data_IF_186814753461
#
_entry.id   IF_186814753461
#
_cell.length_a   1.000
_cell.length_b   1.000
_cell.length_c   1.000
_cell.angle_alpha   90.00
_cell.angle_beta   90.00
_cell.angle_gamma   90.00
#
_symmetry.space_group_name_H-M   'P 1'
#
loop_
_entity.id
_entity.type
_entity.pdbx_description
1 polymer ?
#
# COMPACT_ATOMS: atom_id res chain seq x y z
N UNK A 1 32.64 -1.16 12.19
CA UNK A 1 31.66 -0.98 13.88
C UNK A 1 30.07 -1.15 13.30
N UNK A 2 29.76 -2.57 14.25
CA UNK A 2 28.21 -3.48 14.06
C UNK A 2 27.48 -1.68 14.74
N UNK A 3 26.55 -0.85 14.46
CA UNK A 3 25.34 -0.96 14.68
C UNK A 3 25.06 -2.08 15.04
N UNK A 4 24.12 -2.59 16.70
CA UNK A 4 23.85 -3.47 17.14
C UNK A 4 22.64 -4.17 16.63
N UNK A 5 22.36 -5.13 15.48
CA UNK A 5 21.47 -5.08 14.53
C UNK A 5 20.30 -4.84 14.77
N UNK A 6 19.87 -5.15 16.54
CA UNK A 6 18.56 -4.54 17.19
C UNK A 6 18.35 -2.87 16.80
N UNK A 7 19.57 -2.00 16.93
CA UNK A 7 19.00 -0.72 16.43
C UNK A 7 19.16 -0.39 15.14
N UNK A 8 19.45 -1.32 13.89
CA UNK A 8 19.28 -1.19 12.62
C UNK A 8 17.77 -1.64 12.62
N UNK A 9 17.44 -2.41 12.88
CA UNK A 9 15.83 -3.02 12.61
C UNK A 9 14.77 -1.36 13.72
N UNK A 10 15.35 -0.95 14.76
CA UNK A 10 14.38 -0.25 15.17
C UNK A 10 13.96 1.27 14.53
N UNK A 11 15.48 1.34 13.87
CA UNK A 11 15.82 2.74 12.85
C UNK A 11 14.41 2.38 12.28
N UNK A 12 14.82 1.08 11.08
CA UNK A 12 13.77 0.83 10.06
C UNK A 12 12.79 0.60 10.64
N UNK A 13 12.29 0.48 11.27
CA UNK A 13 11.09 0.19 12.00
C UNK A 13 10.25 1.78 12.41
N UNK A 14 11.25 2.19 12.73
CA UNK A 14 10.65 3.44 13.40
C UNK A 14 10.55 4.52 11.43
N UNK A 15 11.17 4.32 11.32
CA UNK A 15 11.00 5.15 9.45
C UNK A 15 9.91 4.26 8.59
N UNK A 16 9.76 3.14 8.77
CA UNK A 16 8.22 2.35 8.16
C UNK A 16 7.50 2.95 8.90
N UNK A 17 7.01 2.78 10.44
CA UNK A 17 5.74 3.23 10.75
C UNK A 17 5.36 5.30 10.81
N UNK A 18 6.55 5.51 10.38
CA UNK A 18 6.47 6.64 10.24
C UNK A 18 5.90 7.57 8.53
N UNK A 19 6.13 6.28 7.78
CA UNK A 19 6.03 6.00 6.52
C UNK A 19 4.82 5.83 6.25
N UNK A 20 4.19 5.07 7.12
CA UNK A 20 2.65 4.01 7.26
C UNK A 20 1.82 5.19 7.71
N UNK A 21 2.15 5.87 8.78
CA UNK A 21 1.48 7.17 8.93
C UNK A 21 1.07 8.28 8.17
N UNK A 22 2.10 8.60 7.35
CA UNK A 22 1.87 9.62 6.42
C UNK A 22 1.06 9.30 4.95
N UNK A 23 1.47 7.98 4.22
CA UNK A 23 0.84 7.50 3.47
C UNK A 23 -0.64 7.17 3.91
N UNK A 24 -0.95 6.60 4.77
CA UNK A 24 -2.37 6.92 5.43
C UNK A 24 -2.97 8.12 5.53
N UNK A 25 -2.55 9.54 5.79
CA UNK A 25 -2.69 10.52 5.91
C UNK A 25 -2.75 10.84 4.54
N UNK A 26 -2.05 10.32 3.48
CA UNK A 26 -2.58 10.85 2.00
C UNK A 26 -3.49 10.36 1.28
N UNK A 27 -3.81 9.15 1.74
CA UNK A 27 -4.74 8.23 1.38
C UNK A 27 -6.12 8.88 1.58
N UNK A 28 -5.99 9.52 3.03
CA UNK A 28 -7.08 9.96 3.53
C UNK A 28 -7.43 11.25 2.83
N UNK A 29 -6.30 12.23 2.26
CA UNK A 29 -6.43 13.31 1.24
C UNK A 29 -6.84 12.86 0.36
N UNK A 30 -6.64 12.22 -0.48
CA UNK A 30 -6.83 11.30 -1.64
C UNK A 30 -8.79 11.32 -1.66
N UNK A 31 -9.29 10.49 -0.43
CA UNK A 31 -10.51 10.35 -0.82
C UNK A 31 -11.44 11.91 -0.03
N UNK A 32 -11.02 12.74 -0.31
CA UNK A 32 -11.63 13.99 0.48
C UNK A 32 -10.95 14.71 -0.71
N UNK A 33 -10.35 14.55 -1.96
CA UNK A 33 -10.14 15.28 -3.08
C UNK A 33 -11.23 15.61 -4.51
N UNK A 34 -11.70 16.08 -3.79
CA UNK A 34 -12.65 17.04 -4.61
C UNK A 34 -12.60 17.94 -5.95
N UNK A 35 -11.07 18.64 -5.81
CA UNK A 35 -10.75 19.65 -6.95
C UNK A 35 -9.63 18.49 -7.40
N UNK A 36 -9.14 19.24 -8.94
CA UNK A 36 -8.31 18.92 -9.43
C UNK A 36 -6.49 19.07 -8.43
N UNK A 37 -6.71 20.27 -8.35
CA UNK A 37 -5.54 20.70 -7.44
C UNK A 37 -4.87 19.92 -6.27
N UNK A 38 -6.27 19.58 -4.95
CA UNK A 38 -6.13 18.66 -4.40
C UNK A 38 -5.63 17.61 -4.87
N UNK A 39 -6.40 16.65 -5.60
CA UNK A 39 -5.64 15.46 -6.65
C UNK A 39 -4.04 15.57 -6.94
N UNK A 40 -4.24 16.74 -7.21
CA UNK A 40 -2.74 16.56 -8.28
C UNK A 40 -1.55 17.32 -6.86
N UNK A 41 -2.00 17.81 -5.55
CA UNK A 41 -1.15 17.73 -4.65
C UNK A 41 -0.90 16.12 -3.93
N UNK A 42 -1.78 15.50 -3.77
CA UNK A 42 -2.09 14.56 -3.39
C UNK A 42 -0.99 13.38 -4.42
N UNK A 43 -0.85 13.65 -5.42
CA UNK A 43 -0.38 12.42 -5.91
C UNK A 43 1.15 12.89 -6.41
N UNK A 44 1.72 14.25 -5.98
CA UNK A 44 2.73 15.11 -5.81
C UNK A 44 3.29 14.29 -5.22
N UNK A 45 2.67 14.56 -3.34
CA UNK A 45 3.37 13.96 -2.55
C UNK A 45 3.67 12.38 -2.37
N UNK A 46 3.05 11.61 -2.98
CA UNK A 46 2.99 10.25 -2.91
C UNK A 46 3.88 10.00 -3.79
N UNK A 47 4.37 10.79 -5.01
CA UNK A 47 5.11 10.79 -6.30
C UNK A 47 7.09 10.92 -5.67
N UNK A 48 6.87 11.76 -4.85
CA UNK A 48 8.07 12.22 -3.94
C UNK A 48 8.55 11.07 -3.27
N UNK A 49 7.46 10.56 -2.15
CA UNK A 49 7.98 9.40 -1.82
C UNK A 49 8.22 8.58 -2.38
N UNK A 50 7.88 7.58 -3.40
CA UNK A 50 8.67 6.96 -4.35
C UNK A 50 9.74 7.20 -4.82
N UNK A 51 10.03 8.27 -5.13
CA UNK A 51 11.07 9.06 -5.73
C UNK A 51 12.79 8.75 -4.75
N UNK A 52 12.18 9.37 -3.22
CA UNK A 52 13.08 9.10 -2.24
C UNK A 52 13.55 7.93 -1.76
N UNK A 53 13.16 6.78 -2.15
CA UNK A 53 13.19 5.51 -1.91
C UNK A 53 13.93 4.49 -2.91
N UNK A 54 13.45 5.22 -4.17
CA UNK A 54 14.30 5.38 -5.23
C UNK A 54 15.47 5.23 -5.52
N UNK A 55 16.13 6.53 -4.76
CA UNK A 55 17.56 6.86 -4.71
C UNK A 55 18.25 6.40 -4.06
N UNK A 56 17.30 6.02 -2.80
CA UNK A 56 18.40 5.12 -1.70
C UNK A 56 18.29 3.81 -2.27
N UNK A 57 17.25 3.17 -3.14
CA UNK A 57 17.06 1.96 -3.49
C UNK A 57 18.32 1.69 -4.39
N UNK A 58 19.02 2.58 -5.09
CA UNK A 58 19.90 2.52 -5.90
C UNK A 58 20.92 2.50 -5.08
N UNK A 59 21.46 2.60 -3.98
CA UNK A 59 22.69 2.91 -2.71
C UNK A 59 22.31 1.78 -2.64
N UNK A 60 21.31 1.14 -1.91
CA UNK A 60 21.52 -0.42 -1.07
C UNK A 60 21.80 -1.81 -2.64
N UNK A 61 21.83 -1.21 -3.78
CA UNK A 61 21.82 -2.30 -4.60
C UNK A 61 23.00 -2.76 -5.32
N UNK A 62 23.63 -1.56 -5.20
CA UNK A 62 25.20 -1.29 -5.71
C UNK A 62 26.33 -0.34 -4.91
N UNK A 63 26.47 -0.78 -3.44
CA UNK A 63 27.05 -0.08 -2.15
C UNK A 63 28.45 0.71 -3.08
N UNK A 64 28.58 1.74 -2.78
CA UNK A 64 29.68 2.28 -3.51
C UNK A 64 29.62 3.80 -3.43
N UNK A 65 30.92 4.94 -3.65
CA UNK A 65 30.59 6.53 -3.88
C UNK A 65 29.88 6.62 -5.05
N UNK A 66 30.26 6.24 -6.05
CA UNK A 66 29.57 6.26 -7.29
C UNK A 66 27.69 5.89 -7.23
N UNK A 67 26.93 4.83 -6.30
CA UNK A 67 25.38 4.81 -6.58
C UNK A 67 24.92 5.55 -5.82
N UNK A 68 25.91 6.46 -4.43
CA UNK A 68 25.70 7.88 -3.83
C UNK A 68 25.17 8.83 -5.11
N UNK A 69 26.31 9.31 -5.38
CA UNK A 69 25.78 10.43 -6.16
C UNK A 69 24.65 10.48 -7.55
N UNK A 70 24.59 8.65 -7.98
CA UNK A 70 23.86 8.40 -9.00
C UNK A 70 22.39 8.23 -8.54
N UNK A 71 22.14 8.01 -7.46
CA UNK A 71 21.12 7.78 -6.35
C UNK A 71 20.21 8.89 -6.05
N UNK A 72 21.54 10.23 -5.76
CA UNK A 72 20.76 11.44 -5.27
C UNK A 72 20.12 12.35 -7.06
N UNK A 73 20.81 11.71 -8.14
CA UNK A 73 20.70 12.31 -9.24
C UNK A 73 19.17 11.80 -9.61
N UNK A 74 18.98 10.28 -9.36
CA UNK A 74 17.70 9.85 -9.46
C UNK A 74 16.35 10.33 -8.97
N UNK A 75 16.54 10.38 -7.78
CA UNK A 75 15.86 11.20 -6.66
C UNK A 75 15.61 12.47 -6.92
N UNK A 76 16.45 12.98 -7.45
CA UNK A 76 16.47 14.30 -7.64
C UNK A 76 15.65 14.69 -8.73
N UNK A 77 15.87 13.77 -9.75
CA UNK A 77 14.99 14.08 -11.53
C UNK A 77 14.15 13.50 -10.86
N UNK A 78 13.64 12.60 -10.48
CA UNK A 78 12.34 11.64 -10.31
C UNK A 78 11.43 12.94 -9.61
N UNK A 79 11.53 13.55 -8.32
CA UNK A 79 11.54 14.88 -7.87
C UNK A 79 11.14 15.47 -8.47
N UNK A 80 11.43 16.35 -9.41
CA UNK A 80 11.90 17.39 -10.05
C UNK A 80 10.44 17.12 -11.22
N UNK A 81 10.72 15.92 -12.09
CA UNK A 81 9.76 15.51 -13.08
C UNK A 81 7.97 15.31 -12.16
N UNK A 82 8.01 15.21 -11.00
CA UNK A 82 6.89 15.23 -10.12
C UNK A 82 6.16 16.37 -9.93
N UNK A 83 6.81 17.37 -9.83
CA UNK A 83 6.80 18.92 -9.88
C UNK A 83 5.93 19.42 -10.70
N UNK A 84 6.61 18.84 -12.30
CA UNK A 84 5.41 18.99 -13.29
C UNK A 84 4.06 19.41 -13.50
N UNK A 85 3.46 17.98 -13.18
CA UNK A 85 1.96 17.70 -13.37
C UNK A 85 1.11 18.50 -12.24
N UNK A 86 2.15 18.87 -11.41
CA UNK A 86 1.21 19.95 -10.03
C UNK A 86 0.84 21.07 -10.59
N UNK A 87 2.52 21.64 -10.66
CA UNK A 87 2.65 22.72 -11.16
C UNK A 87 1.93 23.16 -12.72
N UNK A 88 1.66 22.32 -13.15
CA UNK A 88 0.76 23.00 -14.74
C UNK A 88 -1.05 22.93 -13.91
N UNK A 89 -1.15 21.81 -13.11
CA UNK A 89 -2.18 21.70 -12.59
C UNK A 89 -3.01 23.01 -11.55
N UNK A 90 -1.61 23.88 -11.11
CA UNK A 90 -1.95 24.53 -10.47
C UNK A 90 -1.96 26.28 -11.03
N UNK A 91 -1.19 25.93 -11.83
CA UNK A 91 -1.24 27.25 -13.39
C UNK A 91 -2.48 27.52 -13.73
N UNK A 92 -2.98 26.77 -14.33
CA UNK A 92 -4.54 26.43 -15.10
C UNK A 92 -5.62 27.07 -13.57
N UNK A 93 -5.40 26.25 -12.74
CA UNK A 93 -6.42 26.97 -11.49
C UNK A 93 -6.34 28.71 -11.41
N UNK A 94 -4.96 29.18 -11.28
CA UNK A 94 -4.88 30.15 -11.25
C UNK A 94 -5.49 30.84 -11.98
N UNK A 95 -4.77 30.66 -13.62
CA UNK A 95 -5.21 31.39 -15.02
C UNK A 95 -6.86 31.49 -14.65
N UNK A 96 -7.47 30.65 -14.34
CA UNK A 96 -8.86 30.24 -14.30
C UNK A 96 -9.56 31.47 -13.40
N UNK A 97 -8.73 31.55 -11.84
CA UNK A 97 -9.15 32.47 -10.98
C UNK A 97 -9.38 33.89 -11.43
N UNK A 98 -8.32 33.95 -12.24
CA UNK A 98 -8.10 35.60 -12.79
C UNK A 98 -8.90 35.74 -13.73
N UNK A 99 -9.37 34.91 -14.25
CA UNK A 99 -10.18 34.97 -15.61
C UNK A 99 -11.64 35.11 -15.41
N UNK A 100 -12.18 34.45 -14.45
CA UNK A 100 -13.79 34.12 -13.72
C UNK A 100 -13.61 35.20 -12.49
N UNK A 101 -12.86 35.82 -11.70
CA UNK A 101 -13.07 36.37 -10.72
C UNK A 101 -13.82 35.97 -9.63
N UNK A 102 -14.66 36.67 -9.04
CA UNK A 102 -15.84 36.11 -8.00
C UNK A 102 -16.64 34.53 -8.61
N UNK A 103 -16.96 34.91 -9.88
CA UNK A 103 -17.71 34.01 -10.23
C UNK A 103 -16.42 31.95 -10.42
N UNK A 104 -15.59 32.60 -9.75
CA UNK A 104 -14.27 31.05 -10.12
C UNK A 104 -15.24 29.84 -9.19
N UNK A 105 -15.08 28.88 -9.78
CA UNK A 105 -15.10 27.22 -9.04
C UNK A 105 -14.19 26.49 -9.65
N UNK A 106 -13.67 25.44 -8.14
CA UNK A 106 -12.85 24.71 -8.13
C UNK A 106 -13.18 23.52 -9.68
N UNK A 107 -11.74 23.73 -10.44
CA UNK A 107 -12.02 22.31 -11.72
C UNK A 107 -12.49 21.26 -10.47
N UNK A 108 -13.24 20.14 -10.83
CA UNK A 108 -13.47 19.49 -10.53
C UNK A 108 -12.42 18.27 -11.42
N UNK A 109 -12.19 16.76 -10.45
CA UNK A 109 -11.23 16.01 -11.44
C UNK A 109 -11.96 15.38 -12.48
N UNK A 110 -11.39 15.72 -13.37
CA UNK A 110 -11.89 15.15 -14.98
C UNK A 110 -12.04 13.67 -15.28
N UNK A 111 -10.99 12.94 -14.95
CA UNK A 111 -10.98 11.34 -15.08
C UNK A 111 -11.01 10.88 -13.38
N UNK A 112 -11.66 10.58 -12.69
CA UNK A 112 -11.63 9.96 -10.96
C UNK A 112 -11.05 8.60 -11.04
N UNK A 113 -11.34 7.64 -12.29
CA UNK A 113 -10.53 6.00 -12.11
C UNK A 113 -9.35 6.64 -12.25
N UNK A 114 -8.91 7.10 -13.17
CA UNK A 114 -7.48 7.35 -13.78
C UNK A 114 -6.49 8.10 -12.43
N UNK A 115 -7.34 8.77 -11.48
CA UNK A 115 -7.05 9.32 -10.39
C UNK A 115 -6.51 8.08 -9.36
N UNK A 116 -7.56 7.49 -8.79
CA UNK A 116 -7.76 6.19 -8.46
C UNK A 116 -6.57 5.41 -8.74
N UNK A 117 -6.47 4.84 -9.77
CA UNK A 117 -5.70 4.22 -10.45
C UNK A 117 -4.21 4.71 -10.35
N UNK A 118 -3.96 5.91 -10.02
CA UNK A 118 -2.69 6.66 -10.35
C UNK A 118 -2.22 6.54 -8.14
N UNK A 119 -3.06 6.74 -7.49
CA UNK A 119 -3.02 6.80 -5.45
C UNK A 119 -2.59 5.61 -5.66
N UNK A 120 -3.71 4.40 -6.07
CA UNK A 120 -2.91 2.84 -5.69
C UNK A 120 -1.82 2.52 -6.48
N UNK A 121 -1.68 2.85 -7.60
CA UNK A 121 0.07 2.74 -7.79
C UNK A 121 1.11 3.33 -7.64
N UNK A 122 0.64 4.83 -7.51
CA UNK A 122 2.26 5.08 -6.51
C UNK A 122 2.50 4.70 -4.55
N UNK A 123 1.41 4.26 -4.09
CA UNK A 123 1.33 3.74 -3.01
C UNK A 123 1.76 2.30 -2.87
N UNK A 124 1.32 1.32 -3.82
CA UNK A 124 2.04 0.29 -3.91
C UNK A 124 3.28 0.42 -4.18
N UNK A 125 3.70 1.59 -5.11
CA UNK A 125 5.39 1.56 -6.03
C UNK A 125 5.97 1.96 -4.37
N UNK A 126 5.76 3.01 -3.88
CA UNK A 126 6.49 3.20 -1.99
C UNK A 126 6.21 2.08 -1.71
N UNK A 127 5.58 1.33 -1.29
CA UNK A 127 5.50 0.18 -0.60
C UNK A 127 6.59 -0.70 -1.07
N UNK A 128 6.72 -0.98 -2.28
CA UNK A 128 7.47 -1.78 -2.79
C UNK A 128 8.89 -1.36 -2.78
N UNK A 129 9.53 -0.26 -3.61
CA UNK A 129 10.82 0.47 -2.85
C UNK A 129 11.17 0.58 -1.85
N UNK A 130 10.56 0.77 -0.83
CA UNK A 130 10.65 1.04 0.61
C UNK A 130 11.08 -0.23 0.91
N UNK A 131 10.03 -1.22 0.99
CA UNK A 131 10.31 -2.64 1.49
C UNK A 131 11.69 -3.49 0.77
N UNK A 132 11.96 -2.97 -0.75
CA UNK A 132 13.15 -3.03 -0.83
C UNK A 132 14.53 -3.03 -0.74
N UNK A 133 14.22 -1.16 -0.38
CA UNK A 133 15.50 -0.90 0.23
C UNK A 133 15.81 -1.11 1.58
N UNK A 134 14.54 -1.76 2.41
CA UNK A 134 14.75 -2.28 3.59
C UNK A 134 14.95 -3.56 4.05
N UNK A 135 14.68 -4.27 3.06
CA UNK A 135 15.24 -5.80 2.72
C UNK A 135 16.68 -6.07 2.26
N UNK A 136 17.29 -4.84 1.58
CA UNK A 136 18.73 -4.81 1.51
C UNK A 136 19.63 -4.17 2.37
N UNK A 137 19.14 -3.00 3.07
CA UNK A 137 19.52 -2.73 4.55
C UNK A 137 19.51 -2.98 5.24
N UNK A 138 18.71 -4.33 6.07
CA UNK A 138 19.17 -5.65 6.65
C UNK A 138 19.83 -6.41 6.21
N UNK A 139 19.98 -6.89 5.00
CA UNK A 139 20.63 -7.52 4.69
C UNK A 139 21.10 -8.07 3.34
N UNK A 140 22.19 -8.57 2.56
CA UNK A 140 21.86 -8.74 0.91
C UNK A 140 21.15 -10.25 0.79
N UNK A 141 19.69 -9.79 -0.02
CA UNK A 141 19.06 -10.80 -0.19
C UNK A 141 18.32 -10.40 -1.22
N UNK A 142 18.56 -9.71 -2.63
CA UNK A 142 17.76 -9.72 -4.02
C UNK A 142 19.16 -10.61 -4.94
N UNK A 143 17.80 -11.28 -5.16
CA UNK A 143 18.97 -12.23 -6.08
C UNK A 143 17.85 -12.72 -7.24
N UNK A 144 18.28 -13.19 -8.18
CA UNK A 144 16.78 -13.55 -9.40
C UNK A 144 16.67 -12.88 -10.13
N UNK A 145 15.58 -12.76 -11.01
CA UNK A 145 14.97 -12.49 -12.19
C UNK A 145 13.89 -10.87 -11.45
N UNK A 146 13.04 -10.19 -11.98
CA UNK A 146 12.81 -9.28 -11.53
C UNK A 146 11.17 -9.50 -10.89
N UNK A 147 10.72 -11.01 -11.01
CA UNK A 147 9.68 -11.68 -10.79
C UNK A 147 10.25 -11.86 -9.04
N UNK A 148 10.98 -12.38 -8.98
CA UNK A 148 11.58 -13.24 -7.85
C UNK A 148 12.07 -12.12 -6.50
N UNK A 149 13.00 -10.55 -7.14
CA UNK A 149 12.44 -9.74 -7.21
C UNK A 149 11.21 -8.99 -6.07
N UNK A 150 10.54 -9.10 -6.71
CA UNK A 150 9.14 -8.51 -6.39
C UNK A 150 7.88 -9.71 -5.51
N UNK A 151 8.37 -10.91 -5.92
CA UNK A 151 7.59 -11.69 -4.78
C UNK A 151 8.78 -11.77 -3.37
N UNK A 152 10.17 -11.70 -3.22
CA UNK A 152 10.70 -11.55 -2.42
C UNK A 152 10.09 -9.82 -1.17
N UNK A 153 9.97 -8.87 -2.04
CA UNK A 153 9.72 -7.39 -1.48
C UNK A 153 8.43 -8.30 -0.95
N UNK A 154 7.19 -8.48 -1.74
CA UNK A 154 5.56 -7.97 -1.53
C UNK A 154 5.77 -9.41 -0.45
N UNK A 155 6.44 -10.53 0.03
CA UNK A 155 6.07 -11.43 1.18
C UNK A 155 7.26 -10.88 2.46
N UNK A 156 7.90 -9.88 2.25
CA UNK A 156 8.96 -8.80 3.35
C UNK A 156 8.39 -8.92 4.16
N UNK A 157 8.78 -9.37 5.36
CA UNK A 157 8.31 -8.58 6.81
C UNK A 157 8.10 -6.51 7.04
N UNK A 158 8.80 -6.11 6.28
CA UNK A 158 9.02 -4.62 5.72
C UNK A 158 7.92 -4.21 4.83
N UNK A 159 7.46 -4.94 4.29
CA UNK A 159 6.17 -5.04 2.76
C UNK A 159 5.12 -5.12 3.77
N UNK A 160 5.05 -6.29 4.69
CA UNK A 160 3.09 -6.48 4.89
C UNK A 160 3.05 -5.95 6.05
N UNK A 161 4.01 -5.73 7.04
CA UNK A 161 3.70 -4.91 8.26
C UNK A 161 3.51 -3.72 7.97
N UNK A 162 4.30 -2.68 7.08
CA UNK A 162 3.91 -1.79 7.02
C UNK A 162 2.86 -1.45 6.30
N UNK A 163 2.03 -2.08 5.34
CA UNK A 163 0.97 -1.66 4.36
C UNK A 163 -0.09 -2.28 5.47
N UNK A 164 -0.20 -3.46 6.22
CA UNK A 164 -0.96 -3.85 7.17
C UNK A 164 -1.17 -2.79 8.21
N UNK A 165 -0.06 -1.87 8.55
CA UNK A 165 -0.77 -0.73 9.46
C UNK A 165 -0.93 0.49 8.57
N UNK A 166 -0.35 0.36 7.41
CA UNK A 166 -1.15 1.31 6.64
C UNK A 166 -2.79 1.16 6.10
N UNK A 167 -3.49 0.16 5.82
CA UNK A 167 -4.75 -0.56 6.15
C UNK A 167 -5.53 0.20 7.06
N UNK A 168 -4.73 -0.18 8.53
CA UNK A 168 -4.94 -0.04 9.93
C UNK A 168 -5.69 1.20 10.35
N UNK A 169 -4.42 2.13 9.58
CA UNK A 169 -4.60 3.66 10.08
C UNK A 169 -5.38 4.46 8.76
N UNK A 170 -5.29 3.78 7.84
CA UNK A 170 -6.29 4.77 7.18
C UNK A 170 -8.12 4.42 7.41
N UNK A 171 -8.04 2.77 7.39
CA UNK A 171 -9.64 2.25 8.22
C UNK A 171 -10.04 3.27 9.12
N UNK A 172 -8.91 3.40 10.28
CA UNK A 172 -9.20 4.05 11.72
C UNK A 172 -9.60 5.50 11.37
N UNK A 173 -8.45 6.13 10.54
CA UNK A 173 -9.14 7.65 9.88
C UNK A 173 -10.15 8.07 9.11
N UNK A 174 -10.60 6.61 8.53
CA UNK A 174 -12.16 7.22 7.63
C UNK A 174 -13.25 6.74 7.96
N UNK A 175 -13.25 6.03 9.93
CA UNK A 175 -14.19 5.36 10.12
C UNK A 175 -15.44 6.31 10.63
N UNK A 176 -15.45 7.27 10.21
CA UNK A 176 -16.73 8.38 10.26
C UNK A 176 -17.40 8.24 8.94
N UNK A 177 -16.72 8.08 7.57
CA UNK A 177 -17.26 8.08 6.25
C UNK A 177 -17.42 7.06 5.68
N UNK A 178 -16.94 5.64 6.61
CA UNK A 178 -17.33 4.11 5.83
C UNK A 178 -18.11 3.64 6.97
N UNK A 179 -19.39 2.65 6.20
CA UNK A 179 -20.76 2.21 6.86
C UNK A 179 -19.45 1.28 8.41
N UNK A 180 -20.35 1.24 8.96
CA UNK A 180 -20.30 0.31 10.35
C UNK A 180 -19.49 -1.28 9.56
N UNK A 181 -20.45 -2.10 8.62
CA UNK A 181 -20.51 -3.14 8.10
C UNK A 181 -18.77 -3.18 7.13
N UNK A 182 -18.24 -2.31 6.79
CA UNK A 182 -17.66 -1.77 5.63
C UNK A 182 -15.89 -1.77 6.71
N UNK A 183 -16.49 -0.74 7.93
CA UNK A 183 -15.22 -0.79 8.46
C UNK A 183 -14.56 -1.86 9.57
N UNK A 184 -15.30 -2.96 9.78
CA UNK A 184 -15.50 -4.11 10.15
C UNK A 184 -14.56 -5.21 9.02
N UNK A 185 -15.48 -4.89 7.82
CA UNK A 185 -14.53 -5.86 6.63
C UNK A 185 -13.08 -5.42 7.06
N UNK A 186 -13.10 -4.08 6.62
CA UNK A 186 -11.53 -3.03 6.26
C UNK A 186 -10.76 -3.63 7.42
N UNK A 187 -10.71 -3.60 8.72
CA UNK A 187 -10.24 -3.94 9.79
C UNK A 187 -9.53 -5.44 9.83
N UNK A 188 -10.41 -6.01 9.71
CA UNK A 188 -10.22 -7.64 10.00
C UNK A 188 -8.78 -8.22 8.38
N UNK A 189 -9.53 -7.35 7.43
CA UNK A 189 -8.63 -7.18 6.14
C UNK A 189 -6.96 -6.97 6.96
N UNK A 190 -6.94 -5.52 7.61
CA UNK A 190 -5.68 -5.40 7.57
C UNK A 190 -5.02 -5.85 8.78
N UNK A 191 -5.99 -7.01 9.66
CA UNK A 191 -5.21 -7.60 10.46
C UNK A 191 -5.05 -9.08 9.76
N UNK A 192 -6.11 -10.07 8.91
CA UNK A 192 -5.41 -10.77 8.62
C UNK A 192 -4.23 -10.72 7.61
N UNK A 193 -3.77 -9.67 7.36
CA UNK A 193 -2.76 -9.08 6.46
C UNK A 193 -1.46 -9.18 7.40
N UNK A 194 -1.26 -8.33 8.38
CA UNK A 194 -0.32 -8.09 9.69
C UNK A 194 -0.32 -10.14 9.75
N UNK A 195 -1.60 -10.90 10.06
CA UNK A 195 -1.38 -12.39 10.32
C UNK A 195 -0.77 -13.28 9.28
N UNK A 196 -0.16 -12.64 8.42
CA UNK A 196 1.05 -13.27 7.06
C UNK A 196 2.07 -13.72 7.99
N UNK A 197 1.81 -15.42 7.13
CA UNK A 197 3.18 -16.21 8.03
C UNK A 197 4.44 -16.13 7.00
N UNK A 198 4.30 -15.62 6.12
CA UNK A 198 5.61 -15.01 5.28
C UNK A 198 6.26 -13.55 5.96
N UNK A 199 5.44 -13.21 6.66
CA UNK A 199 6.10 -11.61 7.55
C UNK A 199 7.11 -12.21 7.99
N UNK A 200 7.43 -13.45 8.59
CA UNK A 200 8.31 -13.82 9.75
C UNK A 200 8.99 -15.12 9.30
N UNK A 201 9.98 -15.19 8.93
CA UNK A 201 10.44 -16.93 8.70
C UNK A 201 10.88 -17.37 9.94
N UNK A 202 10.15 -17.10 11.40
CA UNK A 202 10.18 -18.13 12.74
C UNK A 202 9.02 -19.13 12.92
N UNK A 203 9.37 -20.51 13.19
CA UNK A 203 8.31 -21.68 12.92
C UNK A 203 7.46 -21.19 13.99
N UNK A 204 7.44 -20.68 15.19
CA UNK A 204 6.40 -19.86 16.17
C UNK A 204 5.91 -19.15 15.23
N UNK A 205 6.05 -18.50 14.56
CA UNK A 205 5.64 -17.26 13.83
C UNK A 205 4.65 -17.93 13.02
N UNK A 206 5.34 -18.67 11.92
CA UNK A 206 4.28 -19.12 10.74
C UNK A 206 3.21 -20.11 11.73
N UNK A 207 3.51 -21.03 12.95
CA UNK A 207 2.23 -21.70 13.26
C UNK A 207 1.22 -20.68 13.67
N UNK A 208 1.59 -20.00 14.79
CA UNK A 208 0.61 -18.72 15.70
C UNK A 208 -0.16 -18.13 13.89
N UNK A 209 0.81 -17.45 13.27
CA UNK A 209 -0.17 -16.67 12.32
C UNK A 209 -1.21 -17.50 11.53
N UNK A 210 -0.72 -18.66 11.14
CA UNK A 210 -1.81 -19.80 10.28
C UNK A 210 -2.75 -19.95 11.30
N UNK A 211 -3.08 -20.23 12.62
CA UNK A 211 -4.12 -20.43 13.48
C UNK A 211 -4.52 -19.48 13.49
N UNK A 212 -4.38 -18.11 13.78
CA UNK A 212 -4.94 -17.09 13.92
C UNK A 212 -5.57 -16.10 12.58
N UNK A 213 -4.82 -16.06 11.86
CA UNK A 213 -5.26 -15.92 10.40
C UNK A 213 -6.43 -16.49 10.18
N UNK A 214 -6.38 -17.99 10.24
CA UNK A 214 -7.64 -19.00 9.80
C UNK A 214 -8.59 -18.86 10.90
N UNK A 215 -8.25 -18.11 11.89
CA UNK A 215 -9.91 -17.87 13.21
C UNK A 215 -10.19 -16.60 12.69
N UNK A 216 -9.36 -15.41 12.09
CA UNK A 216 -10.09 -14.39 11.76
C UNK A 216 -10.55 -14.60 10.85
N UNK A 217 -10.40 -15.22 9.46
CA UNK A 217 -11.19 -15.26 8.60
C UNK A 217 -12.26 -15.94 8.79
N UNK A 218 -12.41 -17.06 9.92
CA UNK A 218 -13.53 -17.45 10.38
C UNK A 218 -14.67 -16.85 10.53
N UNK A 219 -14.08 -15.68 11.30
CA UNK A 219 -15.04 -14.98 11.82
C UNK A 219 -15.44 -13.28 10.75
N UNK A 220 -14.34 -13.23 10.06
CA UNK A 220 -14.88 -13.15 9.05
C UNK A 220 -16.24 -13.03 7.83
N UNK A 221 -15.97 -14.78 7.68
CA UNK A 221 -16.85 -15.26 6.98
C UNK A 221 -18.31 -15.71 8.26
N UNK A 222 -18.14 -15.80 9.11
CA UNK A 222 -19.78 -15.86 9.85
C UNK A 222 -19.89 -14.26 9.70
N UNK A 223 -19.46 -13.27 10.09
CA UNK A 223 -19.82 -11.91 10.21
C UNK A 223 -20.23 -11.55 8.87
N UNK A 224 -19.88 -11.83 7.74
CA UNK A 224 -20.39 -11.71 6.73
C UNK A 224 -21.56 -12.04 6.34
N UNK A 225 -21.61 -13.38 6.24
CA UNK A 225 -22.67 -14.80 6.55
C UNK A 225 -24.05 -13.85 7.31
N UNK A 226 -23.84 -13.31 8.53
CA UNK A 226 -24.73 -12.85 9.55
C UNK A 226 -25.22 -11.25 9.03
N UNK A 227 -24.15 -10.99 8.55
CA UNK A 227 -24.45 -9.56 7.61
C UNK A 227 -25.23 -9.50 6.53
N UNK A 228 -25.37 -10.32 5.53
CA UNK A 228 -26.05 -10.88 4.71
C UNK A 228 -27.55 -11.39 5.36
N UNK A 229 -27.64 -11.98 5.92
CA UNK A 229 -29.14 -12.60 6.66
C UNK A 229 -29.92 -11.85 7.25
N UNK A 230 -29.12 -10.65 7.96
CA UNK A 230 -29.65 -9.65 8.31
C UNK A 230 -30.45 -8.65 7.79
N UNK A 231 -29.53 -8.34 6.81
CA UNK A 231 -29.33 -7.11 5.45
C UNK A 231 -29.64 -7.75 4.28
N UNK A 232 -31.14 -8.64 4.35
CA UNK A 232 -31.39 -9.44 2.78
C UNK A 232 -31.24 -7.92 1.76
N UNK A 233 -30.99 -6.57 1.38
CA UNK A 233 -30.87 -5.72 0.24
C UNK A 233 -29.13 -5.14 0.83
N UNK A 234 -28.41 -5.91 0.64
CA UNK A 234 -26.56 -5.50 0.62
C UNK A 234 -26.73 -4.34 -0.90
N UNK A 235 -26.32 -3.51 -0.17
CA UNK A 235 -25.52 -2.32 -1.09
C UNK A 235 -24.65 -3.33 -2.40
N UNK A 236 -25.02 -3.24 -3.42
CA UNK A 236 -24.44 -3.18 -4.46
C UNK A 236 -22.62 -3.30 -4.80
N UNK A 237 -22.73 -2.38 -4.49
CA UNK A 237 -20.67 -1.74 -4.01
C UNK A 237 -19.86 -2.67 -2.77
N UNK A 238 -20.75 -2.89 -1.40
CA UNK A 238 -20.62 -3.40 -0.72
C UNK A 238 -20.56 -4.97 -1.20
N UNK A 239 -21.66 -5.39 -1.81
CA UNK A 239 -21.84 -7.05 -2.67
C UNK A 239 -20.24 -7.21 -3.59
N UNK A 240 -20.27 -6.49 -4.06
CA UNK A 240 -19.19 -6.66 -5.33
C UNK A 240 -17.90 -6.55 -4.42
N UNK A 241 -17.44 -5.77 -3.63
CA UNK A 241 -15.96 -5.60 -2.59
C UNK A 241 -16.39 -7.04 -1.97
N UNK A 242 -17.05 -7.37 -0.99
CA UNK A 242 -16.96 -8.66 -0.54
C UNK A 242 -16.77 -9.56 -1.50
N UNK A 243 -17.21 -9.77 -2.32
CA UNK A 243 -17.15 -11.15 -3.45
C UNK A 243 -15.43 -10.74 -4.26
N UNK A 244 -15.24 -9.65 -4.34
CA UNK A 244 -13.85 -9.34 -4.98
C UNK A 244 -12.93 -10.27 -3.64
N UNK A 245 -13.05 -9.50 -2.22
CA UNK A 245 -12.18 -10.03 -1.30
C UNK A 245 -12.74 -11.68 -1.11
N UNK A 246 -13.30 -11.81 -1.06
CA UNK A 246 -13.47 -13.45 -1.00
C UNK A 246 -12.58 -14.41 -1.92
N UNK A 247 -12.88 -14.13 -3.45
CA UNK A 247 -12.07 -14.39 -4.63
C UNK A 247 -10.60 -14.52 -4.01
N UNK A 248 -9.89 -12.84 -3.92
CA UNK A 248 -8.62 -12.48 -3.72
C UNK A 248 -8.19 -14.09 -2.09
N UNK A 249 -8.90 -14.23 -1.36
CA UNK A 249 -8.55 -14.81 -0.32
C UNK A 249 -8.61 -16.56 -0.76
N UNK A 250 -9.38 -16.81 -1.43
CA UNK A 250 -9.56 -18.10 -2.40
C UNK A 250 -8.17 -18.30 -2.57
N UNK A 251 -7.43 -16.75 -3.74
CA UNK A 251 -6.22 -17.05 -4.14
C UNK A 251 -4.84 -17.25 -3.82
N UNK A 252 -5.04 -16.19 -2.40
CA UNK A 252 -3.98 -15.79 -1.35
C UNK A 252 -3.88 -17.63 -0.49
N UNK A 253 -4.69 -18.16 0.02
CA UNK A 253 -4.92 -19.36 1.13
C UNK A 253 -4.50 -20.45 -0.56
N UNK A 254 -4.78 -20.75 -1.62
CA UNK A 254 -4.26 -21.74 -2.84
C UNK A 254 -2.92 -21.25 -2.57
N UNK A 255 -2.48 -20.47 -2.81
CA UNK A 255 -0.92 -19.96 -3.29
C UNK A 255 0.02 -19.83 -1.55
N UNK A 256 -0.32 -19.86 -0.85
CA UNK A 256 -0.01 -20.72 0.56
C UNK A 256 0.36 -21.73 0.59
N UNK A 257 -0.96 -22.32 0.52
CA UNK A 257 -1.02 -23.79 0.57
C UNK A 257 -0.09 -24.95 0.05
N UNK A 258 0.04 -24.16 -1.42
CA UNK A 258 0.72 -24.61 -2.69
C UNK A 258 2.29 -24.45 -2.12
N UNK A 259 2.63 -23.14 -1.91
CA UNK A 259 4.35 -22.89 -1.28
C UNK A 259 4.34 -23.26 -0.35
N UNK A 260 3.84 -23.92 1.33
CA UNK A 260 4.36 -24.75 1.99
C UNK A 260 4.53 -25.91 2.35
N UNK A 261 3.63 -26.48 1.02
CA UNK A 261 3.19 -28.03 0.66
C UNK A 261 4.67 -28.63 -0.55
N UNK A 262 4.76 -27.96 -1.37
CA UNK A 262 4.98 -28.51 -3.41
C UNK A 262 6.32 -27.00 -3.31
N UNK A 263 6.81 -25.74 -2.29
CA UNK A 263 7.99 -25.17 -2.25
C UNK A 263 7.68 -24.22 -3.57
N UNK A 264 7.00 -24.47 -4.64
CA UNK A 264 5.96 -23.54 -5.52
C UNK A 264 5.21 -22.46 -5.47
N UNK A 265 5.12 -21.69 -6.13
CA UNK A 265 3.87 -20.44 -6.45
C UNK A 265 4.16 -19.35 -5.81
N UNK A 266 5.38 -19.14 -4.44
CA UNK A 266 5.68 -18.42 -3.53
C UNK A 266 4.77 -16.46 -4.92
N UNK A 267 4.71 -16.33 -6.17
CA UNK A 267 4.03 -15.33 -7.14
C UNK A 267 2.73 -15.47 -6.79
N UNK A 268 2.21 -16.62 -6.74
CA UNK A 268 0.53 -16.26 -6.60
C UNK A 268 0.18 -16.07 -5.64
N UNK A 269 0.58 -16.42 -4.11
CA UNK A 269 0.22 -15.63 -2.69
C UNK A 269 0.89 -14.08 -2.94
N UNK A 270 2.19 -13.68 -3.11
CA UNK A 270 2.16 -12.01 -3.79
C UNK A 270 1.46 -11.69 -4.27
N UNK A 271 0.87 -11.97 -5.40
CA UNK A 271 -0.02 -11.72 -6.30
C UNK A 271 -1.81 -11.33 -5.57
N UNK A 272 -1.82 -12.33 -4.79
CA UNK A 272 -2.72 -12.28 -3.67
C UNK A 272 -2.87 -11.18 -2.88
N UNK A 273 -1.54 -10.97 -2.59
CA UNK A 273 -1.42 -9.73 -1.35
C UNK A 273 -1.35 -8.64 -2.47
N UNK A 274 -0.77 -8.27 -3.41
CA UNK A 274 -1.15 -6.88 -4.24
C UNK A 274 -2.34 -6.55 -4.41
N UNK A 275 -2.95 -7.82 -5.09
CA UNK A 275 -4.07 -7.76 -5.67
C UNK A 275 -5.40 -6.85 -4.39
N UNK A 276 -5.23 -7.37 -3.53
CA UNK A 276 -5.62 -7.46 -1.89
C UNK A 276 -5.96 -6.05 -1.31
N UNK A 277 -4.18 -5.35 -1.84
CA UNK A 277 -4.03 -4.09 -1.66
C UNK A 277 -4.59 -2.93 -2.21
N UNK A 278 -4.65 -3.30 -3.63
CA UNK A 278 -5.60 -3.31 -4.55
C UNK A 278 -7.09 -2.50 -4.80
N UNK A 279 -7.38 -3.89 -3.93
CA UNK A 279 -9.17 -3.52 -3.79
C UNK A 279 -9.33 -3.29 -2.32
N UNK A 280 -8.20 -2.64 -1.53
CA UNK A 280 -8.41 -1.67 -0.47
C UNK A 280 -8.76 -0.92 -0.68
N UNK A 281 -7.38 0.00 -1.59
CA UNK A 281 -7.11 1.33 -1.25
C UNK A 281 -8.53 1.64 -2.80
N UNK A 282 -8.61 1.01 -3.97
CA UNK A 282 -9.44 1.56 -4.93
C UNK A 282 -10.76 1.64 -4.09
N UNK A 283 -11.20 0.90 -3.50
CA UNK A 283 -12.39 0.88 -2.59
C UNK A 283 -12.28 1.87 -1.11
N UNK A 284 -11.43 2.56 -0.89
CA UNK A 284 -11.39 3.46 0.35
C UNK A 284 -11.02 5.27 -0.52
N UNK A 285 -10.54 5.28 -2.01
CA UNK A 285 -10.08 6.29 -2.68
C UNK A 285 -11.71 6.55 -3.33
N UNK A 286 -12.09 5.52 -3.51
CA UNK A 286 -13.63 5.95 -5.21
C UNK A 286 -14.62 5.82 -4.27
#
# INVERSE_FOLDING_TARGET
ERIPMIAAYAILGGIGALMAYVTAVLIKWASEAKTAVNASVVTFLLAMMVAMFAGALLYFVAPGPSSIIEGLWLGSALMSISVIPFFLTYLKEVKQRVEEGDQFAARPIVHPYRFIAAVVALVLGNELVMGATFQLAAGPALSGGILDVLTGVATSPWFLFTMSAEMALTTYFLRDRISAGMYRVLLLQSLIMFLSPTALALGGWVAFSVYLSSATMIVLFIYLMEHIYRHRQLDAAFSHYVGALLGIYGLMMAGQFIWLYYGGWADVFALGIVTEMVLFFAAIVG
#
